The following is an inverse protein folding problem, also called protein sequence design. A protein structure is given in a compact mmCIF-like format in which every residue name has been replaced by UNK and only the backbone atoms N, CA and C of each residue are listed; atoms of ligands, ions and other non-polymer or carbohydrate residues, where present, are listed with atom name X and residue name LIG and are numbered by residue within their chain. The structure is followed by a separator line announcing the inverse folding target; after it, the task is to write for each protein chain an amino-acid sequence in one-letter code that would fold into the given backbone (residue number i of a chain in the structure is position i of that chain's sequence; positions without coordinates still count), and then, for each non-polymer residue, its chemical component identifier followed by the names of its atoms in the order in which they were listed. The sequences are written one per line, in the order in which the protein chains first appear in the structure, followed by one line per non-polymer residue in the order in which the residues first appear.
data_IF_985825575880
#
_entry.id   IF_985825575880
#
_cell.length_a   1.000
_cell.length_b   1.000
_cell.length_c   1.000
_cell.angle_alpha   90.00
_cell.angle_beta   90.00
_cell.angle_gamma   90.00
#
_symmetry.space_group_name_H-M   'P 1'
#
loop_
_entity.id
_entity.type
_entity.pdbx_description
1 polymer ?
#
# COMPACT_ATOMS: atom_id res chain seq x y z
N UNK A 1 18.15 44.61 -37.93
CA UNK A 1 18.32 43.83 -39.57
C UNK A 1 18.27 42.10 -38.74
N UNK A 2 17.54 41.22 -39.38
CA UNK A 2 17.74 40.22 -38.85
C UNK A 2 17.33 39.21 -37.63
N UNK A 3 15.77 39.14 -37.32
CA UNK A 3 14.92 37.99 -36.97
C UNK A 3 15.72 36.73 -37.53
N UNK A 4 15.39 35.90 -36.53
CA UNK A 4 15.06 34.96 -36.42
C UNK A 4 14.15 34.00 -35.39
N UNK A 5 12.72 33.25 -35.19
CA UNK A 5 12.32 32.42 -34.77
C UNK A 5 12.44 31.32 -34.59
N UNK A 6 12.14 30.78 -32.57
CA UNK A 6 11.66 29.65 -32.52
C UNK A 6 10.43 29.19 -31.83
N UNK A 7 9.80 28.90 -32.72
CA UNK A 7 8.53 28.56 -32.44
C UNK A 7 8.15 26.98 -31.19
N UNK A 8 7.65 26.84 -30.40
CA UNK A 8 7.20 25.98 -29.31
C UNK A 8 6.05 25.99 -29.36
N UNK A 9 4.89 25.21 -30.31
CA UNK A 9 3.04 25.05 -30.17
C UNK A 9 2.76 24.76 -28.90
N UNK A 10 1.59 26.31 -28.51
CA UNK A 10 0.91 26.35 -27.67
C UNK A 10 -0.02 24.80 -28.22
N UNK A 11 -0.80 24.12 -27.67
CA UNK A 11 -1.70 23.00 -27.63
C UNK A 11 -3.22 23.88 -27.44
N UNK A 12 -3.90 23.75 -28.31
CA UNK A 12 -5.23 24.87 -27.64
C UNK A 12 -6.28 23.72 -26.76
N UNK A 13 -7.01 24.12 -25.69
CA UNK A 13 -7.58 23.72 -24.92
C UNK A 13 -8.83 23.38 -25.40
N UNK A 14 -9.72 22.27 -25.16
CA UNK A 14 -10.87 21.60 -25.76
C UNK A 14 -11.74 22.16 -25.12
N UNK A 15 -12.85 22.97 -25.80
CA UNK A 15 -14.14 23.16 -25.26
C UNK A 15 -14.96 22.21 -24.48
N UNK A 16 -15.83 22.74 -23.21
CA UNK A 16 -16.67 21.50 -22.60
C UNK A 16 -17.75 21.29 -23.60
N UNK A 17 -18.64 20.51 -23.99
CA UNK A 17 -19.74 19.78 -24.15
C UNK A 17 -20.75 20.42 -23.89
N UNK A 18 -22.01 21.05 -24.38
CA UNK A 18 -22.73 21.35 -24.41
C UNK A 18 -23.65 20.29 -23.62
N UNK A 19 -24.61 21.11 -22.02
CA UNK A 19 -25.66 20.14 -22.07
C UNK A 19 -27.12 19.97 -22.68
N UNK A 20 -27.38 18.79 -22.86
CA UNK A 20 -28.40 18.31 -22.96
C UNK A 20 -29.52 17.60 -21.78
N UNK A 21 -30.36 18.32 -21.82
CA UNK A 21 -31.39 18.35 -21.14
C UNK A 21 -32.11 17.06 -21.45
N UNK A 22 -32.57 16.03 -21.12
CA UNK A 22 -33.46 14.60 -21.35
C UNK A 22 -35.21 15.20 -21.13
N UNK A 23 -36.10 15.15 -22.43
CA UNK A 23 -37.20 15.58 -22.91
C UNK A 23 -37.97 14.52 -22.47
N UNK A 24 -39.19 15.04 -21.14
CA UNK A 24 -39.93 14.11 -20.61
C UNK A 24 -41.42 13.78 -21.81
N UNK A 25 -41.16 12.50 -22.57
CA UNK A 25 -42.74 11.72 -23.07
C UNK A 25 -43.34 10.57 -22.44
N UNK A 26 -44.53 10.98 -22.04
CA UNK A 26 -45.63 10.59 -21.46
C UNK A 26 -46.13 9.49 -22.31
N UNK A 27 -46.19 8.07 -22.02
CA UNK A 27 -47.11 7.07 -22.83
C UNK A 27 -48.24 6.44 -22.13
N UNK A 28 -49.05 7.00 -22.24
CA UNK A 28 -50.34 6.30 -21.91
C UNK A 28 -50.79 5.11 -22.45
N UNK A 29 -50.72 4.22 -21.99
CA UNK A 29 -51.72 2.63 -22.81
C UNK A 29 -52.25 2.38 -21.44
N UNK A 30 -53.95 2.94 -21.01
CA UNK A 30 -55.19 1.82 -21.92
C UNK A 30 -55.31 0.36 -21.15
N UNK A 31 -56.54 0.59 -20.16
CA UNK A 31 -57.00 -0.54 -19.83
C UNK A 31 -57.82 -1.32 -21.02
N UNK A 32 -57.29 -2.98 -20.35
CA UNK A 32 -58.47 -4.22 -20.93
C UNK A 32 -58.91 -4.78 -20.05
N UNK A 33 -59.79 -4.71 -19.72
CA UNK A 33 -60.77 -5.69 -18.81
C UNK A 33 -61.35 -6.87 -19.78
N UNK A 34 -61.34 -8.17 -18.61
CA UNK A 34 -61.94 -9.16 -19.27
C UNK A 34 -62.11 -9.80 -18.12
N UNK A 35 -63.19 -9.92 -17.64
CA UNK A 35 -63.89 -11.14 -16.61
C UNK A 35 -64.60 -11.95 -17.07
N UNK A 36 -63.99 -13.22 -16.98
CA UNK A 36 -65.29 -14.54 -17.27
C UNK A 36 -64.88 -15.53 -16.85
N UNK A 37 -65.38 -15.73 -15.23
CA UNK A 37 -65.91 -17.53 -15.30
C UNK A 37 -65.79 -18.65 -16.33
N UNK A 38 -65.01 -19.65 -15.16
CA UNK A 38 -65.64 -20.61 -14.99
C UNK A 38 -65.15 -21.49 -13.74
N UNK A 39 -66.01 -22.20 -13.09
CA UNK A 39 -66.83 -22.30 -12.39
C UNK A 39 -66.35 -24.31 -12.04
N UNK A 40 -66.05 -25.21 -11.38
CA UNK A 40 -66.39 -26.06 -10.61
C UNK A 40 -65.37 -27.53 -11.62
N UNK A 41 -64.59 -28.41 -10.87
CA UNK A 41 -65.50 -29.35 -9.98
C UNK A 41 -64.38 -29.81 -8.75
N UNK A 42 -64.20 -30.54 -7.71
CA UNK A 42 -64.10 -31.36 -6.99
C UNK A 42 -63.96 -32.47 -7.63
N UNK A 43 -62.66 -33.35 -6.72
CA UNK A 43 -62.55 -34.49 -5.68
C UNK A 43 -61.70 -34.54 -4.95
N UNK A 44 -61.66 -34.70 -3.86
CA UNK A 44 -61.95 -35.90 -2.72
C UNK A 44 -61.33 -37.14 -3.48
N UNK A 45 -60.49 -37.62 -2.58
CA UNK A 45 -59.92 -38.15 -1.78
C UNK A 45 -59.67 -38.23 -0.86
N UNK A 46 -59.76 -39.43 0.06
CA UNK A 46 -59.47 -39.68 1.54
C UNK A 46 -58.19 -40.19 1.67
N UNK A 47 -58.26 -40.49 2.86
CA UNK A 47 -56.72 -40.61 3.66
C UNK A 47 -57.03 -42.56 3.61
N UNK A 48 -55.74 -42.61 3.53
CA UNK A 48 -55.51 -44.40 4.20
C UNK A 48 -54.04 -44.19 5.01
N UNK A 49 -54.15 -44.13 6.05
CA UNK A 49 -53.45 -44.47 6.69
C UNK A 49 -52.80 -45.88 6.81
N UNK A 50 -51.39 -46.16 6.60
CA UNK A 50 -51.13 -47.39 6.77
C UNK A 50 -49.50 -47.28 7.48
N UNK A 51 -49.18 -48.12 8.46
CA UNK A 51 -47.88 -48.14 9.62
C UNK A 51 -47.08 -48.48 8.64
N UNK A 52 -45.99 -48.09 9.03
CA UNK A 52 -44.43 -48.23 8.98
C UNK A 52 -44.23 -49.36 9.65
N UNK A 53 -42.89 -50.54 8.93
CA UNK A 53 -42.19 -50.72 10.10
C UNK A 53 -40.75 -50.59 10.03
N UNK A 54 -40.26 -50.05 11.32
CA UNK A 54 -39.10 -49.73 12.08
C UNK A 54 -38.15 -50.42 11.27
N UNK A 55 -37.17 -49.83 10.44
CA UNK A 55 -36.35 -50.49 10.37
C UNK A 55 -34.32 -49.51 10.66
N UNK A 56 -33.91 -49.88 11.40
CA UNK A 56 -32.51 -49.09 12.19
C UNK A 56 -31.46 -49.20 10.76
N UNK A 57 -31.39 -47.81 10.36
CA UNK A 57 -29.75 -47.46 10.05
C UNK A 57 -29.16 -46.78 10.63
N UNK A 58 -28.15 -46.42 10.71
CA UNK A 58 -27.02 -45.95 11.74
C UNK A 58 -26.44 -44.50 10.89
N UNK A 59 -26.41 -43.73 11.84
CA UNK A 59 -25.52 -42.49 11.52
C UNK A 59 -24.33 -42.57 10.58
N UNK A 60 -24.35 -41.60 9.40
CA UNK A 60 -22.90 -40.95 9.12
C UNK A 60 -22.84 -40.49 7.72
N UNK A 61 -23.27 -39.42 7.70
CA UNK A 61 -23.61 -38.72 6.23
C UNK A 61 -22.89 -37.34 6.20
N UNK A 62 -22.86 -36.46 7.06
CA UNK A 62 -22.44 -35.08 7.22
C UNK A 62 -20.76 -35.33 8.23
N UNK A 63 -20.43 -36.12 8.40
CA UNK A 63 -18.95 -36.32 8.73
C UNK A 63 -18.12 -37.13 7.49
N UNK A 64 -18.66 -38.19 6.74
CA UNK A 64 -18.05 -38.43 5.56
C UNK A 64 -17.88 -37.16 4.37
N UNK A 65 -19.00 -36.54 4.25
CA UNK A 65 -18.74 -35.52 3.18
C UNK A 65 -17.68 -34.26 3.31
N UNK A 66 -17.66 -33.87 4.81
CA UNK A 66 -16.51 -32.86 5.36
C UNK A 66 -15.33 -33.74 5.72
N UNK A 67 -15.34 -34.65 5.62
CA UNK A 67 -13.48 -35.68 5.61
C UNK A 67 -12.75 -35.46 4.50
N UNK A 68 -13.70 -35.84 2.79
CA UNK A 68 -13.59 -35.86 1.90
C UNK A 68 -12.83 -34.23 0.77
N UNK A 69 -13.83 -33.21 1.19
CA UNK A 69 -13.32 -31.96 0.97
C UNK A 69 -11.88 -31.22 1.79
N UNK A 70 -11.76 -31.87 2.96
CA UNK A 70 -10.47 -31.74 3.52
C UNK A 70 -8.93 -32.36 2.97
N UNK A 71 -9.46 -33.52 2.43
CA UNK A 71 -8.31 -34.97 2.14
C UNK A 71 -7.84 -34.10 0.26
N UNK A 72 -8.69 -33.58 -0.36
CA UNK A 72 -8.86 -33.38 -1.96
C UNK A 72 -7.77 -31.37 -1.39
N UNK A 73 -8.23 -30.86 -0.73
CA UNK A 73 -7.67 -29.65 -0.49
C UNK A 73 -6.48 -30.07 0.22
N UNK A 74 -5.49 -30.88 0.80
CA UNK A 74 -4.62 -31.03 1.22
C UNK A 74 -3.69 -32.00 0.10
N UNK A 75 -4.05 -32.94 -0.64
CA UNK A 75 -4.06 -33.80 -1.51
C UNK A 75 -3.09 -32.35 -2.67
N UNK A 76 -3.98 -31.27 -2.66
CA UNK A 76 -3.87 -30.06 -4.04
C UNK A 76 -2.68 -29.38 -3.57
N UNK A 77 -2.33 -29.10 -2.40
CA UNK A 77 -1.27 -28.34 -1.53
C UNK A 77 -0.33 -29.02 -1.55
N UNK A 78 -0.05 -30.63 -0.90
CA UNK A 78 1.47 -31.14 -1.31
C UNK A 78 1.90 -31.57 -2.91
N UNK A 79 1.02 -31.75 -4.14
CA UNK A 79 1.37 -31.71 -4.96
C UNK A 79 2.07 -30.15 -5.88
N UNK A 80 1.73 -29.33 -5.62
CA UNK A 80 2.66 -27.65 -5.29
C UNK A 80 3.56 -27.84 -5.22
N UNK A 81 3.86 -28.29 -3.91
CA UNK A 81 5.43 -27.61 -3.24
C UNK A 81 6.65 -28.72 -3.59
N UNK A 82 6.10 -29.96 -4.03
CA UNK A 82 7.25 -30.75 -4.91
C UNK A 82 7.43 -30.72 -6.24
N UNK A 83 8.27 -29.81 -6.51
CA UNK A 83 8.81 -29.03 -7.78
C UNK A 83 10.29 -29.48 -7.50
N UNK A 84 10.35 -30.72 -8.59
CA UNK A 84 11.71 -31.73 -8.27
C UNK A 84 12.99 -30.88 -9.21
N UNK A 85 12.72 -29.84 -9.86
CA UNK A 85 13.11 -29.08 -10.84
C UNK A 85 14.59 -28.06 -10.44
N UNK A 86 15.13 -28.61 -8.98
CA UNK A 86 16.63 -27.72 -8.63
C UNK A 86 17.04 -28.46 -7.96
N UNK A 87 18.05 -29.35 -8.45
CA UNK A 87 18.90 -30.26 -7.98
C UNK A 87 19.80 -30.48 -9.43
N UNK A 88 20.33 -29.39 -9.69
CA UNK A 88 21.77 -29.88 -10.31
C UNK A 88 23.12 -29.61 -9.88
N UNK A 89 23.18 -30.41 -9.46
CA UNK A 89 24.49 -30.50 -8.61
C UNK A 89 25.83 -30.03 -9.17
N UNK A 90 26.19 -28.76 -9.50
CA UNK A 90 27.68 -28.54 -9.87
C UNK A 90 28.89 -28.70 -8.99
N UNK A 91 29.66 -29.51 -8.78
CA UNK A 91 30.61 -30.09 -7.72
C UNK A 91 31.52 -29.29 -7.82
N UNK A 92 32.34 -28.81 -6.52
CA UNK A 92 32.86 -27.72 -6.61
C UNK A 92 34.35 -27.62 -7.08
N UNK A 93 34.30 -26.38 -7.76
CA UNK A 93 36.15 -25.88 -7.76
C UNK A 93 36.17 -25.15 -6.86
N UNK A 94 36.81 -24.99 -6.33
CA UNK A 94 37.51 -23.94 -5.24
C UNK A 94 38.23 -23.19 -6.12
N UNK A 95 37.84 -22.61 -6.43
CA UNK A 95 38.07 -21.05 -6.93
C UNK A 95 38.55 -19.99 -6.03
N UNK A 96 39.76 -19.82 -5.61
CA UNK A 96 39.91 -18.36 -4.54
C UNK A 96 39.30 -17.23 -5.09
N UNK A 97 38.33 -17.51 -3.98
CA UNK A 97 37.44 -16.17 -3.64
C UNK A 97 38.16 -14.84 -3.97
N UNK A 98 37.52 -13.94 -4.77
CA UNK A 98 38.17 -12.42 -4.91
C UNK A 98 37.75 -12.28 -3.65
N UNK A 99 39.48 -11.52 -3.09
CA UNK A 99 39.84 -11.21 -1.61
C UNK A 99 38.49 -9.99 -1.44
N UNK A 100 37.25 -10.14 -0.91
CA UNK A 100 35.89 -9.51 -0.73
C UNK A 100 36.62 -8.07 0.11
N UNK A 101 36.49 -7.18 -1.36
CA UNK A 101 36.70 -6.03 -0.75
C UNK A 101 35.54 -5.26 0.35
N UNK A 102 36.55 -5.56 1.87
CA UNK A 102 35.62 -5.63 3.06
C UNK A 102 35.47 -3.92 2.98
N UNK A 103 34.09 -3.58 3.15
CA UNK A 103 33.02 -2.64 2.70
C UNK A 103 33.46 -1.46 4.20
N UNK A 104 34.17 -0.87 3.51
CA UNK A 104 35.14 0.26 4.38
C UNK A 104 34.61 1.00 5.35
N UNK A 105 34.65 0.42 6.76
CA UNK A 105 33.81 1.08 7.83
C UNK A 105 33.45 2.96 7.53
N UNK A 106 32.48 3.50 7.78
CA UNK A 106 32.33 4.60 7.64
C UNK A 106 32.28 5.48 8.94
N UNK A 107 33.73 6.35 9.04
CA UNK A 107 33.47 6.89 10.40
C UNK A 107 32.10 7.68 10.75
N UNK A 108 31.49 7.54 11.87
CA UNK A 108 30.78 8.68 12.03
C UNK A 108 31.09 10.07 12.45
N UNK A 109 30.02 11.19 12.94
CA UNK A 109 30.66 12.64 12.89
C UNK A 109 31.40 12.49 14.65
N UNK A 110 30.59 11.82 15.52
CA UNK A 110 31.60 12.10 16.68
C UNK A 110 32.95 11.00 16.55
N UNK A 111 33.17 9.87 16.25
CA UNK A 111 34.82 9.47 15.91
C UNK A 111 35.49 10.56 15.56
N UNK A 112 34.90 11.38 14.45
CA UNK A 112 35.85 11.80 13.27
C UNK A 112 36.09 13.31 14.28
N UNK A 113 35.10 13.93 14.70
CA UNK A 113 35.45 15.14 16.47
C UNK A 113 36.47 14.11 16.91
N UNK A 114 36.44 12.86 17.55
CA UNK A 114 37.59 12.58 18.84
C UNK A 114 38.99 12.45 17.95
N UNK A 115 39.20 11.87 16.67
CA UNK A 115 40.19 11.74 15.88
C UNK A 115 40.78 12.71 15.76
N UNK A 116 40.31 14.28 15.27
CA UNK A 116 40.55 15.17 15.24
C UNK A 116 41.02 16.17 16.42
N UNK A 117 40.31 16.21 17.25
CA UNK A 117 40.68 16.19 18.62
C UNK A 117 42.32 15.64 18.80
N UNK A 118 42.55 14.52 19.25
CA UNK A 118 43.51 13.81 19.15
C UNK A 118 44.96 13.94 18.41
N UNK A 119 44.16 14.34 17.20
CA UNK A 119 45.67 14.83 16.61
C UNK A 119 45.93 16.36 16.80
N UNK A 120 45.25 17.22 17.04
CA UNK A 120 45.15 18.73 17.61
C UNK A 120 45.50 19.03 18.70
N UNK A 121 45.54 18.17 19.95
CA UNK A 121 46.40 17.65 21.22
C UNK A 121 47.79 17.62 20.63
N UNK A 122 48.16 16.29 20.21
CA UNK A 122 49.08 15.60 19.38
C UNK A 122 50.24 16.78 18.38
N UNK A 123 49.48 17.60 18.13
CA UNK A 123 50.39 18.65 16.82
C UNK A 123 50.64 20.00 17.64
N UNK A 124 52.30 19.51 17.73
CA UNK A 124 53.30 20.15 18.68
C UNK A 124 54.23 21.39 17.65
N UNK A 125 54.53 22.18 17.03
CA UNK A 125 55.72 22.63 16.69
C UNK A 125 55.57 22.55 14.78
N UNK A 126 54.53 22.23 14.61
CA UNK A 126 53.99 22.16 12.77
C UNK A 126 54.04 20.36 12.75
N UNK A 127 54.37 19.71 13.48
CA UNK A 127 54.42 18.65 13.41
C UNK A 127 53.97 17.54 14.15
N UNK A 128 53.07 16.53 13.22
CA UNK A 128 52.50 15.74 14.07
C UNK A 128 53.44 14.44 14.61
N UNK A 129 53.25 14.02 15.90
CA UNK A 129 53.88 12.76 16.53
C UNK A 129 54.41 11.60 15.73
N UNK A 130 55.02 11.19 15.22
CA UNK A 130 55.48 9.68 14.61
C UNK A 130 54.50 8.44 15.31
N UNK A 131 53.64 7.95 14.35
CA UNK A 131 53.28 7.01 14.68
C UNK A 131 51.58 6.99 14.62
N UNK A 132 51.54 8.49 14.91
CA UNK A 132 49.93 8.38 15.59
C UNK A 132 49.00 8.08 14.38
N UNK A 133 48.83 8.45 13.50
CA UNK A 133 48.30 7.94 12.33
C UNK A 133 48.22 6.75 11.96
N UNK A 134 49.19 5.67 12.40
CA UNK A 134 48.65 4.41 12.65
C UNK A 134 48.60 3.97 13.84
N UNK A 135 48.64 4.72 15.41
CA UNK A 135 48.18 4.34 16.56
C UNK A 135 46.18 4.42 15.76
N UNK A 136 45.97 5.52 15.54
CA UNK A 136 44.61 5.78 15.31
C UNK A 136 43.73 5.35 14.13
N UNK A 137 44.70 4.89 13.13
CA UNK A 137 44.23 3.97 12.07
C UNK A 137 43.65 2.14 12.70
N UNK A 138 44.66 2.41 13.35
CA UNK A 138 44.39 0.86 14.76
C UNK A 138 42.93 0.75 15.41
N UNK A 139 42.84 2.34 16.51
CA UNK A 139 42.22 2.10 17.03
C UNK A 139 40.43 2.68 16.77
N UNK A 140 40.49 2.96 15.58
CA UNK A 140 38.95 3.32 14.66
C UNK A 140 38.98 2.38 13.53
N UNK A 141 39.81 0.98 13.46
CA UNK A 141 39.84 -0.13 12.62
C UNK A 141 39.50 0.90 11.06
N UNK A 142 40.22 2.28 10.97
CA UNK A 142 40.01 2.82 9.37
C UNK A 142 41.28 2.85 8.57
N UNK A 143 41.30 2.83 7.34
CA UNK A 143 42.53 3.05 6.75
C UNK A 143 43.92 3.94 6.67
N UNK A 144 45.07 3.63 6.88
CA UNK A 144 46.08 5.07 7.04
C UNK A 144 45.42 6.18 6.27
N UNK A 145 45.31 6.22 4.90
CA UNK A 145 44.59 6.82 3.97
C UNK A 145 44.05 7.95 4.80
N UNK A 146 42.59 7.05 5.20
CA UNK A 146 41.43 8.05 6.08
C UNK A 146 41.70 9.13 6.58
N UNK A 147 42.65 9.01 7.90
CA UNK A 147 43.24 9.63 9.02
C UNK A 147 44.21 10.40 8.29
N UNK A 148 44.75 10.05 7.21
CA UNK A 148 45.69 11.52 6.74
C UNK A 148 44.65 12.47 6.07
N UNK A 149 43.81 11.71 5.17
CA UNK A 149 43.03 12.53 4.43
C UNK A 149 42.40 13.68 5.62
N UNK A 150 42.26 13.26 7.08
CA UNK A 150 41.48 13.45 8.03
C UNK A 150 42.28 15.18 8.24
N UNK A 151 43.35 14.38 8.75
CA UNK A 151 44.67 15.53 8.89
C UNK A 151 45.29 16.30 8.08
N UNK A 152 45.37 16.45 6.51
CA UNK A 152 44.87 17.61 5.68
C UNK A 152 44.27 18.38 5.55
N UNK A 153 42.81 17.92 5.57
CA UNK A 153 41.46 18.84 6.49
C UNK A 153 41.64 19.70 7.06
N UNK A 154 42.27 19.04 8.14
CA UNK A 154 42.61 20.03 9.38
C UNK A 154 43.53 21.05 9.31
N UNK A 155 44.97 20.59 8.78
CA UNK A 155 45.70 21.55 8.15
C UNK A 155 45.27 22.77 7.73
N UNK A 156 44.42 22.27 6.63
CA UNK A 156 43.72 23.43 5.67
C UNK A 156 42.82 24.61 6.26
N UNK A 157 41.91 23.54 7.07
CA UNK A 157 41.43 24.60 8.13
C UNK A 157 41.93 25.73 9.03
N UNK A 158 42.93 25.00 9.52
CA UNK A 158 43.61 25.95 10.35
C UNK A 158 44.54 26.62 9.60
N UNK A 159 44.99 26.77 8.08
CA UNK A 159 45.98 27.32 7.45
C UNK A 159 44.93 28.89 7.46
N UNK A 160 43.54 28.29 6.74
CA UNK A 160 42.02 29.06 6.77
C UNK A 160 42.04 30.06 7.69
N UNK A 161 42.49 29.63 9.36
CA UNK A 161 41.74 30.41 10.32
C UNK A 161 40.32 29.97 10.75
N UNK A 162 40.08 28.80 10.12
CA UNK A 162 38.82 28.25 10.78
C UNK A 162 38.46 27.20 11.55
N UNK A 163 37.79 27.72 12.34
CA UNK A 163 36.91 26.58 13.16
C UNK A 163 37.20 25.30 12.91
N UNK A 164 37.96 24.01 13.40
CA UNK A 164 37.77 23.09 12.42
C UNK A 164 36.68 22.41 12.31
N UNK A 165 35.65 22.31 11.28
CA UNK A 165 34.48 21.56 10.79
C UNK A 165 34.99 19.94 10.73
N UNK A 166 34.38 19.05 11.51
CA UNK A 166 34.72 17.97 11.82
C UNK A 166 33.51 16.90 11.26
N UNK A 167 32.99 17.43 10.73
CA UNK A 167 31.07 16.60 10.12
C UNK A 167 31.46 16.05 9.02
N UNK A 168 31.04 15.01 8.58
CA UNK A 168 31.06 15.15 7.28
C UNK A 168 30.21 15.46 6.33
N UNK A 169 30.96 15.49 5.64
CA UNK A 169 30.56 16.43 4.45
C UNK A 169 29.62 15.75 3.52
N UNK A 170 29.82 14.14 3.35
CA UNK A 170 28.42 13.30 3.04
C UNK A 170 27.53 13.32 3.69
N UNK A 171 26.28 14.54 3.33
CA UNK A 171 25.45 14.15 4.20
C UNK A 171 24.28 13.39 3.23
N UNK A 172 23.65 12.40 3.46
CA UNK A 172 22.48 11.58 2.33
C UNK A 172 21.86 12.30 1.86
N UNK A 173 20.84 11.69 0.99
CA UNK A 173 19.85 12.53 0.05
C UNK A 173 19.04 13.13 1.47
N UNK A 174 19.09 14.58 1.70
CA UNK A 174 17.80 15.19 2.58
C UNK A 174 16.79 14.47 2.34
N UNK A 175 15.66 14.32 4.06
CA UNK A 175 14.46 13.79 3.47
C UNK A 175 13.67 14.93 2.88
N UNK A 176 12.81 14.46 2.12
CA UNK A 176 11.76 15.69 1.64
C UNK A 176 11.11 16.45 2.94
N UNK A 177 11.29 17.96 2.21
CA UNK A 177 11.41 19.13 2.31
C UNK A 177 10.00 19.19 3.78
N UNK A 178 10.44 19.63 5.02
CA UNK A 178 9.27 19.90 5.95
C UNK A 178 8.35 21.08 5.38
N UNK A 179 7.58 20.32 5.20
CA UNK A 179 6.14 21.27 5.00
C UNK A 179 6.22 21.91 6.42
N UNK A 180 5.55 23.34 5.83
CA UNK A 180 5.38 24.46 6.88
C UNK A 180 3.60 23.97 7.19
N UNK A 181 3.20 23.47 8.34
CA UNK A 181 1.66 22.87 8.54
C UNK A 181 0.93 24.18 8.57
N UNK A 182 1.41 25.67 9.32
CA UNK A 182 0.72 26.49 8.74
C UNK A 182 -0.01 27.23 7.89
N UNK A 183 0.88 26.74 6.65
CA UNK A 183 0.23 27.24 5.22
C UNK A 183 -0.51 25.75 4.78
N UNK A 184 -0.52 24.92 5.08
CA UNK A 184 -1.70 23.97 4.82
C UNK A 184 -2.92 24.33 5.67
N UNK A 185 -3.09 24.69 6.88
CA UNK A 185 -4.09 25.64 7.59
C UNK A 185 -4.74 26.17 6.64
N UNK A 186 -3.82 27.55 6.23
CA UNK A 186 -4.52 28.36 5.59
C UNK A 186 -5.27 28.69 4.51
N UNK A 187 -5.16 27.49 3.68
CA UNK A 187 -5.68 27.00 2.23
C UNK A 187 -7.23 27.12 2.65
N UNK A 188 -7.97 27.24 1.78
CA UNK A 188 -9.30 27.15 1.93
C UNK A 188 -10.19 25.40 1.84
N UNK A 189 -10.91 24.91 2.69
CA UNK A 189 -11.34 23.21 2.86
C UNK A 189 -11.06 22.81 1.72
N UNK A 190 -11.72 23.37 0.16
CA UNK A 190 -12.08 22.79 -0.67
C UNK A 190 -11.03 22.51 -1.38
N UNK A 191 -9.54 23.15 -1.48
CA UNK A 191 -8.56 22.96 -2.24
C UNK A 191 -7.39 22.78 -1.66
N UNK A 192 -7.87 21.62 -0.44
CA UNK A 192 -7.21 20.52 0.32
C UNK A 192 -7.52 18.98 0.27
N UNK A 193 -9.12 19.15 -0.94
CA UNK A 193 -9.23 17.75 -0.75
C UNK A 193 -8.49 16.81 -1.79
N UNK A 194 -7.92 17.56 -2.56
CA UNK A 194 -7.09 16.72 -4.18
C UNK A 194 -5.58 16.81 -3.57
N UNK A 195 -5.21 15.92 -3.57
CA UNK A 195 -3.59 16.51 -4.00
C UNK A 195 -2.86 17.36 -4.64
N UNK A 196 -3.56 17.24 -6.26
CA UNK A 196 -3.23 17.91 -6.85
C UNK A 196 -3.59 19.75 -6.50
N UNK A 197 -4.51 20.02 -6.16
CA UNK A 197 -5.01 21.22 -5.92
C UNK A 197 -4.43 21.64 -4.78
N UNK A 198 -4.20 20.98 -3.97
CA UNK A 198 -3.35 21.19 -2.68
C UNK A 198 -1.33 21.51 -3.05
N UNK A 199 -1.39 20.93 -4.26
CA UNK A 199 0.15 20.70 -4.73
C UNK A 199 0.38 22.25 -5.33
N UNK A 200 -0.89 22.49 -6.06
CA UNK A 200 -0.59 23.81 -6.28
C UNK A 200 -0.91 25.06 -5.81
N UNK A 201 -1.37 25.02 -4.29
CA UNK A 201 -1.75 25.93 -3.62
C UNK A 201 -0.23 26.29 -2.75
N UNK A 202 0.56 24.35 -2.58
CA UNK A 202 1.57 24.42 -1.71
C UNK A 202 3.14 24.70 -2.65
N UNK A 203 2.57 24.84 -3.98
CA UNK A 203 4.02 25.02 -5.21
C UNK A 203 5.09 24.09 -5.01
N UNK A 204 3.92 23.01 -4.86
CA UNK A 204 5.31 21.44 -4.58
C UNK A 204 4.72 20.75 -6.20
N UNK A 205 5.36 19.74 -6.35
CA UNK A 205 5.12 18.78 -6.90
C UNK A 205 4.03 17.82 -6.17
N UNK A 206 3.33 17.28 -7.08
CA UNK A 206 2.01 16.15 -6.26
C UNK A 206 2.73 15.46 -5.91
N UNK A 207 4.05 14.58 -6.19
CA UNK A 207 4.83 13.51 -5.68
C UNK A 207 4.99 13.52 -4.43
N UNK A 208 5.73 14.69 -4.28
CA UNK A 208 5.63 15.31 -2.63
C UNK A 208 4.80 15.89 -1.59
N UNK A 209 3.58 16.34 -2.50
CA UNK A 209 2.50 16.23 -1.16
C UNK A 209 1.93 14.91 -0.85
N UNK A 210 1.49 13.78 -2.08
CA UNK A 210 1.55 12.19 -1.65
C UNK A 210 2.63 11.65 -0.67
N UNK A 211 3.44 11.92 -1.05
CA UNK A 211 4.77 11.33 -0.09
C UNK A 211 4.42 12.20 1.70
N UNK A 212 3.98 12.90 1.96
CA UNK A 212 3.51 13.54 3.00
C UNK A 212 2.66 13.05 3.42
N UNK A 213 1.59 12.76 3.05
CA UNK A 213 0.27 12.10 3.05
C UNK A 213 0.62 10.77 3.42
N UNK A 214 1.36 9.95 2.83
CA UNK A 214 1.74 8.34 3.11
C UNK A 214 2.43 8.40 4.26
N UNK A 215 3.37 9.48 4.49
CA UNK A 215 4.21 9.72 6.08
C UNK A 215 2.74 9.96 7.66
N UNK A 216 1.71 10.48 6.91
CA UNK A 216 1.07 11.06 7.92
C UNK A 216 0.73 12.04 8.54
N UNK A 217 1.83 12.88 7.70
CA UNK A 217 1.79 13.87 8.25
C UNK A 217 0.57 15.40 7.72
N UNK A 218 -0.04 14.98 6.48
CA UNK A 218 -1.14 15.50 6.70
C UNK A 218 -2.27 14.31 6.52
N UNK A 219 -3.38 14.55 6.75
CA UNK A 219 -4.67 13.34 6.76
C UNK A 219 -5.81 13.75 6.14
N UNK A 220 -5.87 12.76 5.57
CA UNK A 220 -7.86 13.08 4.44
C UNK A 220 -8.76 12.65 6.06
N UNK A 221 -9.31 13.60 5.74
CA UNK A 221 -10.46 13.67 6.34
C UNK A 221 -11.88 12.76 5.32
N UNK A 222 -12.55 11.72 6.49
CA UNK A 222 -13.64 11.31 5.86
C UNK A 222 -14.83 11.83 6.28
N UNK A 223 -16.12 12.44 5.68
CA UNK A 223 -16.91 13.03 6.01
C UNK A 223 -18.04 11.87 7.09
N UNK A 224 -18.27 12.92 7.85
CA UNK A 224 -19.57 11.60 8.74
C UNK A 224 -20.77 11.39 7.75
N UNK A 225 -20.98 12.16 6.82
CA UNK A 225 -22.44 12.11 6.02
C UNK A 225 -22.23 10.51 5.26
N UNK A 226 -20.67 9.77 5.31
CA UNK A 226 -20.15 8.25 4.31
C UNK A 226 -19.33 8.29 5.42
N UNK A 227 -19.46 7.65 6.63
CA UNK A 227 -18.36 7.00 7.35
C UNK A 227 -17.32 5.95 6.46
N UNK A 228 -16.15 5.40 6.80
CA UNK A 228 -15.46 4.53 6.23
C UNK A 228 -16.08 3.09 6.84
N UNK A 229 -16.51 2.33 6.29
CA UNK A 229 -16.83 0.82 6.61
C UNK A 229 -15.23 0.43 7.61
N UNK A 230 -15.84 -0.12 8.76
CA UNK A 230 -14.83 -0.60 9.61
C UNK A 230 -15.02 -2.05 8.98
N UNK A 231 -13.94 -3.24 9.73
CA UNK A 231 -14.11 -4.65 8.85
C UNK A 231 -14.78 -5.21 9.28
N UNK A 232 -15.66 -5.04 10.36
CA UNK A 232 -16.79 -5.78 11.16
C UNK A 232 -17.95 -5.32 10.22
N UNK A 233 -18.18 -4.12 10.23
CA UNK A 233 -19.47 -3.57 9.16
C UNK A 233 -19.38 -4.48 7.63
N UNK A 234 -18.50 -4.63 7.54
CA UNK A 234 -18.12 -4.95 6.39
C UNK A 234 -18.96 -7.14 5.98
N UNK A 235 -18.23 -7.50 7.02
CA UNK A 235 -18.27 -9.31 7.28
C UNK A 235 -20.46 -8.62 7.59
N UNK A 236 -20.29 -7.93 8.96
CA UNK A 236 -22.04 -8.16 9.08
C UNK A 236 -22.70 -7.77 7.66
N UNK A 237 -22.41 -6.93 6.59
CA UNK A 237 -23.03 -6.75 5.54
C UNK A 237 -23.06 -8.23 4.21
N UNK A 238 -21.96 -8.69 4.89
CA UNK A 238 -21.47 -9.59 3.85
C UNK A 238 -22.54 -10.79 4.21
N UNK A 239 -22.31 -11.36 5.61
CA UNK A 239 -23.41 -12.16 6.24
C UNK A 239 -24.66 -11.83 5.88
N UNK A 240 -25.37 -10.53 5.85
CA UNK A 240 -26.49 -10.06 5.29
C UNK A 240 -26.53 -10.12 4.31
N UNK A 241 -25.58 -10.24 3.40
CA UNK A 241 -25.92 -10.66 1.65
C UNK A 241 -25.96 -11.76 1.38
N UNK A 242 -25.09 -12.76 1.89
CA UNK A 242 -25.13 -14.42 1.94
C UNK A 242 -26.87 -14.77 2.98
N UNK A 243 -26.83 -14.22 3.57
CA UNK A 243 -28.18 -14.61 4.29
C UNK A 243 -29.42 -14.74 3.17
N UNK A 244 -29.59 -13.55 2.10
CA UNK A 244 -30.43 -13.30 1.34
C UNK A 244 -30.31 -13.89 -0.05
N UNK A 245 -29.52 -15.03 -0.31
CA UNK A 245 -29.21 -16.12 -1.14
C UNK A 245 -30.09 -17.24 -0.86
N UNK A 246 -30.62 -17.80 -1.97
CA UNK A 246 -31.75 -18.63 -1.71
C UNK A 246 -30.67 -19.93 -1.74
N UNK A 247 -31.29 -21.31 -0.82
CA UNK A 247 -30.62 -21.80 -0.64
C UNK A 247 -30.85 -23.16 -1.25
N UNK A 248 -31.69 -23.47 -2.09
CA UNK A 248 -32.58 -23.86 -3.11
C UNK A 248 -31.30 -23.88 -4.62
N UNK A 249 -30.82 -22.61 -4.84
CA UNK A 249 -29.58 -22.50 -5.53
C UNK A 249 -28.15 -22.86 -5.40
N UNK A 250 -28.05 -22.93 -4.11
CA UNK A 250 -26.53 -23.02 -4.10
C UNK A 250 -25.43 -24.26 -4.56
N UNK A 251 -26.28 -24.94 -5.50
CA UNK A 251 -25.65 -25.83 -6.33
C UNK A 251 -25.13 -25.54 -8.03
N UNK A 252 -26.15 -23.91 -7.80
CA UNK A 252 -25.83 -23.61 -9.39
C UNK A 252 -25.80 -22.05 -9.23
N UNK A 253 -26.95 -21.90 -10.32
CA UNK A 253 -26.42 -20.11 -10.20
C UNK A 253 -27.06 -19.63 -9.15
N UNK A 254 -26.50 -18.62 -8.70
CA UNK A 254 -26.71 -18.13 -6.91
C UNK A 254 -28.02 -17.08 -7.26
N UNK A 255 -29.15 -17.26 -7.00
CA UNK A 255 -30.06 -16.15 -7.43
C UNK A 255 -30.35 -15.51 -5.86
N UNK A 256 -30.93 -14.29 -5.58
CA UNK A 256 -31.01 -13.43 -4.45
C UNK A 256 -32.75 -14.05 -3.39
N UNK A 257 -32.79 -13.90 -2.98
CA UNK A 257 -34.64 -13.84 -2.53
C UNK A 257 -35.23 -12.57 -2.85
N UNK A 258 -35.88 -13.20 -3.59
CA UNK A 258 -37.03 -11.99 -4.03
C UNK A 258 -37.53 -11.03 -3.08
N UNK A 259 -37.26 -10.91 -2.22
CA UNK A 259 -37.88 -9.73 -0.52
C UNK A 259 -39.25 -9.07 -0.32
N UNK A 260 -40.12 -10.02 -1.75
CA UNK A 260 -41.51 -9.98 -1.26
C UNK A 260 -42.40 -9.52 0.01
N UNK A 261 -41.86 -10.10 0.91
CA UNK A 261 -42.03 -10.20 2.59
C UNK A 261 -42.03 -8.99 3.02
N UNK A 262 -40.57 -8.25 2.50
CA UNK A 262 -39.29 -7.06 3.55
C UNK A 262 -40.42 -5.77 2.78
N UNK A 263 -40.82 -5.21 4.05
CA UNK A 263 -40.93 -3.40 3.51
C UNK A 263 -39.65 -2.69 3.96
N UNK A 264 -38.92 -1.79 3.14
CA UNK A 264 -38.20 -1.46 3.67
C UNK A 264 -38.69 0.25 3.83
N UNK A 265 -38.69 0.56 5.49
CA UNK A 265 -38.82 1.71 6.00
C UNK A 265 -37.74 2.68 6.38
N UNK A 266 -37.38 3.68 5.47
CA UNK A 266 -36.71 4.89 5.91
C UNK A 266 -36.76 5.91 6.06
N UNK A 267 -36.63 6.33 7.58
CA UNK A 267 -37.16 7.73 8.11
C UNK A 267 -35.57 8.98 8.04
N UNK A 268 -36.14 10.13 7.21
CA UNK A 268 -35.65 11.17 6.97
C UNK A 268 -35.55 12.42 8.29
#
# INVERSE_FOLDING_TARGET
MSNNNICGGLTPFRPPISSQQPSNSIRQHQEESASSTQQQQRTSVQHHSVAAPNMHTPNNTLEQQQTVAHLFLRQWIERRLTNPFNEVVCKDVAIPTPIARLKQKRLTNLERRMICQRITLNFQGGKLKHGLINQLSSDYTVSRVTITTIWKTVQTQLKDGKLADFSRKYQGRKSTRVIDLEKVRNIDLEKRMNIRDLALELKLPCTTVWRIVQKGKIRAHTSSIRPTLSNENKLARLQWVLSKICSSTLNGNLVFEAMFEVVHIDEK
#
